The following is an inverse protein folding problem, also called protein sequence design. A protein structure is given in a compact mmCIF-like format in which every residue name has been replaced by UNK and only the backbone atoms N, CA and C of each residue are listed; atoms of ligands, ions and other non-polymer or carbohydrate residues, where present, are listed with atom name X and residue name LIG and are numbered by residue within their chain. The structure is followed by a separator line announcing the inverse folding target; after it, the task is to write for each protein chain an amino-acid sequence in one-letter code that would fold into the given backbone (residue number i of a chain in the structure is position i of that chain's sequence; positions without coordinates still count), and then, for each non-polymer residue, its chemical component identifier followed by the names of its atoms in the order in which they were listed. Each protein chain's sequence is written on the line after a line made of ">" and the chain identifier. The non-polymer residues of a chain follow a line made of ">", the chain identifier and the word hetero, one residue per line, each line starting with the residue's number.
data_IF_259215216654
#
_entry.id   IF_259215216654
#
_cell.length_a   1.000
_cell.length_b   1.000
_cell.length_c   1.000
_cell.angle_alpha   90.00
_cell.angle_beta   90.00
_cell.angle_gamma   90.00
#
_symmetry.space_group_name_H-M   'P 1'
#
loop_
_entity.id
_entity.type
_entity.pdbx_description
1 polymer ?
#
# COMPACT_ATOMS: atom_id res chain seq x y z
N UNK A 1 -4.88 -1.87 13.55
CA UNK A 1 -5.38 -2.92 14.23
C UNK A 1 -4.63 -2.57 15.77
N UNK A 2 -3.32 -2.38 16.29
CA UNK A 2 -3.53 -1.67 17.75
C UNK A 2 -4.20 -0.49 17.95
N UNK A 3 -4.16 0.29 17.27
CA UNK A 3 -5.11 1.52 17.39
C UNK A 3 -6.33 1.26 18.19
N UNK A 4 -6.96 0.34 17.63
CA UNK A 4 -8.18 -0.34 17.56
C UNK A 4 -8.20 -1.18 18.93
N UNK A 5 -7.27 -2.34 19.06
CA UNK A 5 -7.04 -2.54 20.82
C UNK A 5 -7.07 -1.73 21.44
N UNK A 6 -5.98 -0.12 21.65
CA UNK A 6 -5.67 0.27 22.76
C UNK A 6 -7.51 1.20 22.43
N UNK A 7 -8.13 1.84 21.86
CA UNK A 7 -9.38 2.42 21.71
C UNK A 7 -10.53 1.39 23.25
N UNK A 8 -10.21 0.08 22.67
CA UNK A 8 -10.70 -0.86 23.56
C UNK A 8 -10.31 -0.75 24.91
N UNK A 9 -9.38 -0.41 25.37
CA UNK A 9 -8.31 -0.53 26.85
C UNK A 9 -8.75 0.53 27.07
N UNK A 10 -9.32 2.06 26.26
CA UNK A 10 -9.43 3.24 26.84
C UNK A 10 -7.92 4.50 26.87
N UNK A 11 -6.56 3.75 26.04
CA UNK A 11 -6.11 4.10 25.89
C UNK A 11 -6.14 5.15 24.84
N UNK A 12 -5.58 6.35 24.83
CA UNK A 12 -5.05 7.44 23.30
C UNK A 12 -3.84 7.05 22.30
N UNK A 13 -3.26 5.75 22.94
CA UNK A 13 -2.20 5.69 21.90
C UNK A 13 -1.99 4.00 21.78
N UNK A 14 -1.36 3.50 20.96
CA UNK A 14 -1.12 1.64 20.57
C UNK A 14 0.06 1.53 21.57
N UNK A 15 1.29 2.74 21.50
CA UNK A 15 2.83 2.61 22.26
C UNK A 15 2.27 1.31 23.66
N UNK A 16 1.31 1.63 24.85
CA UNK A 16 1.37 0.54 25.66
C UNK A 16 1.48 -0.70 25.54
N UNK A 17 0.63 -1.21 24.12
CA UNK A 17 0.27 -2.30 23.71
C UNK A 17 1.44 -2.79 22.65
N UNK A 18 1.88 -3.93 23.26
CA UNK A 18 2.93 -5.52 23.11
C UNK A 18 2.04 -5.98 22.04
N UNK A 19 2.65 -6.32 20.54
CA UNK A 19 1.82 -6.23 19.69
C UNK A 19 2.40 -8.42 19.40
N UNK A 20 2.96 -8.99 20.36
CA UNK A 20 3.54 -10.11 20.46
C UNK A 20 2.89 -10.63 22.17
N UNK A 21 2.17 -9.63 23.02
CA UNK A 21 1.04 -10.37 24.16
C UNK A 21 0.32 -10.16 23.89
N UNK A 22 -0.55 -11.31 24.30
CA UNK A 22 -1.94 -11.70 24.59
C UNK A 22 -3.04 -10.93 24.78
N UNK A 23 -3.79 -10.68 24.11
CA UNK A 23 -5.02 -9.94 24.60
C UNK A 23 -5.29 -9.95 26.11
N UNK A 24 -5.39 -11.21 26.86
CA UNK A 24 -5.68 -11.66 28.11
C UNK A 24 -4.85 -11.07 29.42
N UNK A 25 -3.50 -11.09 28.23
CA UNK A 25 -2.74 -9.84 29.03
C UNK A 25 -2.55 -8.58 28.99
N UNK A 26 -3.42 -7.93 28.50
CA UNK A 26 -3.06 -6.54 28.18
C UNK A 26 -4.57 -6.12 29.46
N UNK A 27 -5.19 -7.18 29.36
CA UNK A 27 -6.52 -6.31 30.16
C UNK A 27 -7.92 -7.05 29.48
N UNK A 28 -7.90 -7.74 28.52
CA UNK A 28 -8.99 -7.93 27.09
C UNK A 28 -9.72 -8.93 28.28
N UNK A 29 -11.08 -9.08 28.11
CA UNK A 29 -12.00 -9.99 28.60
C UNK A 29 -13.25 -10.23 27.46
N UNK A 30 -13.98 -10.97 27.90
CA UNK A 30 -15.04 -11.21 27.34
C UNK A 30 -15.73 -10.13 26.53
N UNK A 31 -16.28 -8.97 27.33
CA UNK A 31 -17.00 -7.55 26.75
C UNK A 31 -16.01 -7.10 25.87
N UNK A 32 -14.80 -6.65 26.23
CA UNK A 32 -13.80 -6.02 25.47
C UNK A 32 -13.32 -6.81 23.99
N UNK A 33 -13.24 -7.97 24.07
CA UNK A 33 -13.37 -9.08 22.92
C UNK A 33 -14.00 -8.67 22.04
N UNK A 34 -15.58 -8.53 22.47
CA UNK A 34 -16.96 -8.65 21.58
C UNK A 34 -16.53 -6.82 20.85
N UNK A 35 -16.08 -5.94 21.62
CA UNK A 35 -16.52 -4.92 21.36
C UNK A 35 -15.17 -4.92 20.05
N UNK A 36 -13.95 -5.43 20.55
CA UNK A 36 -12.85 -4.74 19.46
C UNK A 36 -13.33 -5.92 18.11
N UNK A 37 -13.87 -6.84 18.23
CA UNK A 37 -14.36 -7.77 17.07
C UNK A 37 -15.30 -6.89 16.07
N UNK A 38 -16.28 -6.00 16.38
CA UNK A 38 -16.96 -5.26 16.26
C UNK A 38 -16.77 -3.91 15.43
N UNK A 39 -15.33 -3.36 15.88
CA UNK A 39 -14.66 -2.67 15.59
C UNK A 39 -14.09 -2.80 14.60
N UNK A 40 -13.35 -3.72 14.45
CA UNK A 40 -12.60 -4.33 13.31
C UNK A 40 -13.42 -4.93 12.31
N UNK A 41 -14.54 -5.19 12.76
CA UNK A 41 -15.60 -5.33 11.33
C UNK A 41 -16.19 -4.49 10.77
N UNK A 42 -16.11 -3.15 11.59
CA UNK A 42 -16.58 -2.21 10.71
C UNK A 42 -15.55 -1.64 9.94
N UNK A 43 -14.28 -1.97 10.18
CA UNK A 43 -13.41 -0.98 9.62
C UNK A 43 -12.72 -1.48 8.63
N UNK A 44 -13.22 -2.81 8.89
CA UNK A 44 -12.22 -3.98 7.73
C UNK A 44 -13.48 -4.46 6.47
N UNK A 45 -14.66 -4.08 7.13
CA UNK A 45 -16.06 -4.95 6.07
C UNK A 45 -15.96 -6.40 6.49
N UNK A 46 -15.28 -7.24 7.49
CA UNK A 46 -15.30 -9.06 7.45
C UNK A 46 -15.64 -9.36 8.13
N UNK A 47 -16.81 -9.91 8.03
CA UNK A 47 -17.28 -10.84 9.55
C UNK A 47 -17.01 -11.79 9.85
N UNK A 48 -16.13 -11.03 10.82
CA UNK A 48 -15.60 -12.01 11.94
C UNK A 48 -15.94 -12.40 13.10
N UNK A 49 -15.83 -13.87 13.68
CA UNK A 49 -16.00 -15.34 14.24
C UNK A 49 -15.96 -14.58 15.52
N UNK A 50 -16.70 -14.99 16.73
CA UNK A 50 -16.67 -14.72 18.26
C UNK A 50 -15.32 -15.07 19.13
N UNK A 51 -15.09 -16.11 18.55
CA UNK A 51 -13.76 -16.93 18.95
C UNK A 51 -12.67 -16.37 18.28
N UNK A 52 -12.62 -15.15 17.33
CA UNK A 52 -11.50 -15.20 17.04
C UNK A 52 -10.64 -14.63 18.00
N UNK A 53 -10.56 -13.94 18.70
CA UNK A 53 -9.50 -14.10 20.46
C UNK A 53 -9.27 -14.94 20.87
N UNK A 54 -9.74 -16.22 20.78
CA UNK A 54 -9.11 -17.11 21.39
C UNK A 54 -8.40 -17.98 19.98
N UNK A 55 -8.56 -17.72 19.04
CA UNK A 55 -7.45 -18.73 17.98
C UNK A 55 -6.51 -18.08 17.41
N UNK A 56 -6.82 -16.41 17.59
CA UNK A 56 -5.59 -15.46 17.26
C UNK A 56 -5.58 -14.51 18.58
N UNK A 57 -4.69 -15.28 19.82
CA UNK A 57 -4.79 -14.38 20.92
C UNK A 57 -3.65 -13.33 21.43
N UNK A 58 -2.76 -13.03 20.19
CA UNK A 58 -1.61 -12.44 20.41
C UNK A 58 -2.39 -10.73 19.12
N UNK A 59 -2.40 -9.88 19.33
CA UNK A 59 -1.83 -8.62 17.85
C UNK A 59 -2.12 -9.16 16.86
N UNK A 60 -0.25 -9.44 16.87
CA UNK A 60 0.53 -9.62 15.51
C UNK A 60 -0.55 -11.22 14.94
N UNK A 61 -0.44 -12.00 15.77
CA UNK A 61 -1.89 -13.47 15.23
C UNK A 61 -2.77 -12.72 14.39
N UNK A 62 -3.83 -11.68 14.98
CA UNK A 62 -4.77 -11.40 14.64
C UNK A 62 -4.70 -10.45 13.45
N UNK A 63 -4.00 -9.58 12.71
CA UNK A 63 -3.50 -9.02 11.90
C UNK A 63 -3.17 -9.72 10.86
N UNK A 64 -1.87 -10.79 11.23
CA UNK A 64 -1.59 -12.08 10.22
C UNK A 64 -2.98 -12.33 9.26
N UNK A 65 -3.92 -12.70 10.33
CA UNK A 65 -5.74 -13.48 9.61
C UNK A 65 -6.40 -12.48 8.94
N UNK A 66 -6.40 -11.45 9.33
CA UNK A 66 -7.11 -10.35 8.97
C UNK A 66 -6.66 -9.87 7.51
N UNK A 67 -5.26 -9.69 7.58
CA UNK A 67 -3.93 -9.67 5.82
C UNK A 67 -4.44 -10.83 5.03
N UNK A 68 -4.87 -12.05 5.38
CA UNK A 68 -5.12 -12.90 4.75
C UNK A 68 -6.23 -13.29 4.36
N UNK A 69 -7.83 -12.75 5.13
CA UNK A 69 -8.26 -12.62 4.66
C UNK A 69 -9.40 -12.04 3.63
N UNK A 70 -7.84 -10.55 3.80
CA UNK A 70 -8.82 -8.84 3.25
C UNK A 70 -7.94 -9.40 1.85
N UNK A 71 -6.62 -9.66 1.65
CA UNK A 71 -6.07 -10.54 0.15
C UNK A 71 -7.08 -10.78 -0.16
N UNK A 72 -7.09 -10.16 -1.93
CA UNK A 72 -8.39 -10.54 -2.94
C UNK A 72 -8.11 -11.86 -3.03
N UNK A 73 -9.25 -13.05 -3.13
CA UNK A 73 -8.71 -14.34 -3.11
C UNK A 73 -7.92 -14.49 -4.47
N UNK A 74 -7.11 -15.51 -4.47
CA UNK A 74 -6.84 -15.56 -6.01
C UNK A 74 -7.54 -16.26 -6.92
N UNK A 75 -8.36 -15.38 -7.73
CA UNK A 75 -9.09 -15.29 -8.76
C UNK A 75 -8.82 -17.16 -9.29
N UNK A 76 -9.95 -17.95 -9.39
CA UNK A 76 -9.76 -19.49 -10.42
C UNK A 76 -8.65 -18.64 -11.14
N UNK A 77 -7.08 -19.15 -11.26
CA UNK A 77 -6.69 -18.62 -12.71
C UNK A 77 -6.94 -19.44 -13.47
N UNK A 78 -7.87 -18.91 -14.56
CA UNK A 78 -7.74 -19.20 -15.88
C UNK A 78 -6.14 -18.15 -16.28
N UNK A 79 -6.02 -20.21 -16.70
CA UNK A 79 -4.59 -19.73 -16.95
C UNK A 79 -4.20 -18.72 -18.56
N UNK A 80 -4.23 -17.66 -18.49
CA UNK A 80 -3.86 -16.11 -19.49
C UNK A 80 -4.06 -15.19 -19.19
N UNK A 81 -3.43 -14.11 -19.21
CA UNK A 81 -3.57 -13.04 -18.95
C UNK A 81 -3.62 -12.55 -17.25
N UNK A 82 -2.90 -12.64 -16.60
CA UNK A 82 -2.70 -11.57 -15.59
C UNK A 82 -2.09 -10.04 -16.18
N UNK A 83 -2.69 -9.51 -16.59
CA UNK A 83 -2.19 -8.33 -16.95
C UNK A 83 -0.83 -7.44 -16.19
N UNK A 84 0.36 -7.10 -16.70
CA UNK A 84 1.26 -6.64 -15.93
C UNK A 84 0.66 -5.71 -14.41
N UNK A 85 1.47 -6.19 -13.56
CA UNK A 85 1.01 -5.51 -12.09
C UNK A 85 0.77 -3.90 -12.22
N UNK A 86 1.71 -3.04 -13.63
CA UNK A 86 0.69 -1.53 -13.70
C UNK A 86 0.07 -1.83 -14.39
N UNK A 87 -0.72 -2.45 -15.29
CA UNK A 87 -1.93 -2.23 -16.15
C UNK A 87 -3.04 -2.85 -15.14
N UNK A 88 -2.72 -3.54 -14.08
CA UNK A 88 -3.90 -3.37 -12.85
C UNK A 88 -4.24 -2.61 -12.04
N UNK A 89 -2.72 -1.60 -11.57
CA UNK A 89 -3.01 -0.15 -10.86
C UNK A 89 -3.68 0.86 -11.30
N UNK A 90 -3.43 0.97 -12.76
CA UNK A 90 -4.13 1.65 -13.73
C UNK A 90 -5.31 1.46 -13.74
N UNK A 91 -5.90 0.43 -14.10
CA UNK A 91 -7.06 0.08 -14.18
C UNK A 91 -8.11 0.11 -13.13
N UNK A 92 -7.13 0.15 -11.38
CA UNK A 92 -8.13 0.40 -10.34
C UNK A 92 -8.33 1.37 -10.02
N UNK A 93 -7.16 2.61 -10.60
CA UNK A 93 -7.30 4.28 -10.75
C UNK A 93 -8.26 4.57 -11.30
N UNK A 94 -8.73 3.93 -12.92
CA UNK A 94 -9.59 4.50 -13.55
C UNK A 94 -10.96 4.64 -12.90
N UNK A 95 -11.21 3.24 -12.10
CA UNK A 95 -12.30 3.36 -10.97
C UNK A 95 -12.75 3.91 -10.19
N UNK A 96 -11.44 4.46 -9.19
CA UNK A 96 -11.20 5.41 -8.21
C UNK A 96 -11.90 7.01 -8.40
N UNK A 97 -11.22 7.29 -10.12
CA UNK A 97 -11.30 8.33 -10.61
C UNK A 97 -13.09 8.59 -10.80
N UNK A 98 -13.53 7.19 -11.56
CA UNK A 98 -14.96 7.38 -11.89
C UNK A 98 -16.29 7.45 -10.58
N UNK A 99 -15.67 7.11 -8.96
CA UNK A 99 -16.03 7.46 -7.78
C UNK A 99 -15.61 8.44 -7.31
N UNK A 100 -14.65 9.32 -7.64
CA UNK A 100 -14.71 10.66 -7.23
C UNK A 100 -15.30 11.67 -8.14
N UNK A 101 -15.53 11.35 -9.58
CA UNK A 101 -16.17 12.53 -10.31
C UNK A 101 -17.51 12.27 -10.10
N UNK A 102 -18.33 11.01 -9.04
CA UNK A 102 -19.74 11.07 -9.09
C UNK A 102 -19.81 11.95 -7.74
N UNK A 103 -19.03 12.18 -6.58
CA UNK A 103 -18.98 12.82 -5.14
C UNK A 103 -18.73 14.28 -5.90
N UNK A 104 -17.91 14.59 -7.02
CA UNK A 104 -17.63 15.75 -7.62
C UNK A 104 -18.68 16.45 -7.96
N UNK A 105 -19.49 15.78 -8.54
CA UNK A 105 -20.66 16.28 -9.72
C UNK A 105 -21.57 16.38 -8.87
N UNK A 106 -21.74 15.70 -7.18
CA UNK A 106 -22.61 16.17 -6.18
C UNK A 106 -22.34 17.06 -5.39
N UNK A 107 -20.83 17.80 -5.23
CA UNK A 107 -20.40 18.51 -4.59
C UNK A 107 -20.61 19.96 -5.05
N UNK A 108 -20.81 21.29 -4.46
CA UNK A 108 -20.72 22.26 -4.21
C UNK A 108 -19.63 22.88 -4.95
N UNK A 109 -19.56 23.94 -5.87
CA UNK A 109 -18.24 24.30 -6.58
C UNK A 109 -17.17 25.12 -5.49
N UNK A 110 -17.82 24.69 -4.79
CA UNK A 110 -16.40 25.64 -3.74
C UNK A 110 -16.10 24.66 -2.34
N UNK A 111 -16.52 23.47 -2.67
CA UNK A 111 -16.41 22.63 -1.50
C UNK A 111 -15.40 22.44 -0.80
N UNK A 112 -15.11 22.26 0.65
CA UNK A 112 -13.64 22.01 0.99
C UNK A 112 -13.38 20.30 1.14
N UNK A 113 -14.06 19.78 0.47
CA UNK A 113 -13.40 18.39 -0.17
C UNK A 113 -12.91 18.65 -1.54
N UNK A 114 -13.14 19.54 -2.37
CA UNK A 114 -12.46 20.19 -3.67
C UNK A 114 -10.92 20.19 -3.52
N UNK A 115 -10.48 21.33 -2.06
CA UNK A 115 -9.43 21.63 -2.06
C UNK A 115 -8.29 20.43 -1.28
N UNK A 116 -9.32 19.96 -0.66
CA UNK A 116 -8.45 18.37 -0.01
C UNK A 116 -8.07 17.92 -1.34
N UNK A 117 -8.98 17.24 -2.32
CA UNK A 117 -8.40 16.31 -2.88
C UNK A 117 -7.70 16.95 -3.89
N UNK A 118 -7.53 18.35 -4.12
CA UNK A 118 -6.28 18.92 -4.80
C UNK A 118 -5.10 18.85 -4.31
N UNK A 119 -4.77 19.13 -3.32
CA UNK A 119 -4.26 18.99 -2.29
C UNK A 119 -3.29 18.02 -1.91
N UNK A 120 -4.29 16.29 -2.12
CA UNK A 120 -3.49 15.35 -1.97
C UNK A 120 -2.93 14.83 -3.39
N UNK A 121 -3.87 15.14 -4.68
CA UNK A 121 -3.06 14.64 -5.70
C UNK A 121 -1.84 15.00 -6.14
N UNK A 122 -2.20 16.59 -5.97
CA UNK A 122 -0.58 17.32 -5.90
C UNK A 122 0.83 16.68 -5.28
N UNK A 123 0.33 15.98 -4.37
CA UNK A 123 1.43 15.22 -3.19
C UNK A 123 1.65 13.80 -4.08
N UNK A 124 0.87 13.16 -4.41
CA UNK A 124 0.88 11.91 -5.25
C UNK A 124 1.59 12.25 -6.64
N UNK A 125 1.90 13.00 -7.17
CA UNK A 125 2.18 13.35 -8.27
C UNK A 125 3.63 14.04 -7.85
N UNK A 126 4.15 14.45 -6.95
CA UNK A 126 5.31 14.53 -6.72
C UNK A 126 6.19 13.78 -6.18
N UNK A 127 5.27 12.26 -5.87
CA UNK A 127 5.59 11.16 -5.23
C UNK A 127 6.18 11.01 -6.75
N UNK A 128 5.48 10.16 -7.49
CA UNK A 128 5.73 9.94 -8.74
C UNK A 128 6.75 10.69 -9.33
N UNK A 129 6.82 11.72 -9.52
CA UNK A 129 8.02 12.34 -10.09
C UNK A 129 9.26 12.09 -9.75
N UNK A 130 9.14 12.22 -7.96
CA UNK A 130 10.57 11.76 -6.93
C UNK A 130 10.60 10.21 -7.35
N UNK A 131 10.13 9.28 -8.23
CA UNK A 131 10.19 8.08 -7.86
C UNK A 131 10.77 7.85 -9.30
N UNK A 132 10.72 8.23 -10.05
CA UNK A 132 11.38 7.70 -11.85
C UNK A 132 12.50 8.29 -11.77
N UNK A 133 12.97 9.36 -11.30
CA UNK A 133 15.06 9.62 -11.16
C UNK A 133 15.73 8.36 -10.21
N UNK A 134 14.90 8.30 -9.14
CA UNK A 134 15.69 6.99 -8.08
C UNK A 134 15.53 5.73 -9.08
N UNK A 135 14.31 5.08 -9.83
CA UNK A 135 14.05 4.36 -10.95
C UNK A 135 15.18 4.04 -11.89
N UNK A 136 15.84 4.97 -12.38
CA UNK A 136 17.10 5.79 -13.26
C UNK A 136 18.46 5.74 -13.18
N UNK A 137 18.42 5.81 -11.52
CA UNK A 137 19.59 5.79 -10.86
C UNK A 137 19.78 4.29 -10.55
N UNK A 138 18.71 3.39 -10.04
CA UNK A 138 18.64 2.04 -9.64
C UNK A 138 19.22 1.05 -11.15
N UNK A 139 18.66 1.91 -12.10
CA UNK A 139 19.03 1.13 -13.49
C UNK A 139 20.22 1.52 -13.83
N UNK A 140 21.14 2.17 -13.55
CA UNK A 140 22.82 2.94 -13.70
C UNK A 140 23.76 2.42 -12.91
N UNK A 141 23.35 0.98 -12.26
CA UNK A 141 24.36 0.34 -11.89
C UNK A 141 25.08 -0.56 -12.66
N UNK A 142 24.57 -0.71 -13.87
CA UNK A 142 24.78 -1.14 -15.32
C UNK A 142 26.37 -0.43 -15.75
N UNK A 143 27.35 -0.56 -15.73
CA UNK A 143 28.52 0.50 -16.52
C UNK A 143 27.76 0.21 -17.31
N UNK A 144 27.38 2.42 -17.74
CA UNK A 144 27.34 2.68 -19.25
C UNK A 144 28.46 1.96 -19.78
N UNK A 145 28.31 0.79 -20.85
CA UNK A 145 29.33 1.11 -22.01
C UNK A 145 29.36 2.65 -22.71
N UNK A 146 29.24 3.68 -22.01
CA UNK A 146 29.50 4.93 -22.97
C UNK A 146 31.47 4.13 -23.07
N UNK A 147 31.67 3.94 -24.48
CA UNK A 147 32.31 3.85 -24.99
C UNK A 147 33.03 5.19 -24.77
N UNK A 148 33.92 5.13 -24.38
CA UNK A 148 35.00 6.06 -23.27
C UNK A 148 35.97 6.97 -24.31
N UNK A 149 35.00 8.53 -24.78
CA UNK A 149 35.77 9.41 -25.73
C UNK A 149 37.71 8.87 -26.48
N UNK A 150 38.28 8.36 -25.41
CA UNK A 150 39.14 7.49 -25.65
C UNK A 150 39.46 5.99 -26.39
N UNK A 151 38.14 5.53 -26.19
CA UNK A 151 37.92 4.17 -27.44
C UNK A 151 37.62 4.28 -28.99
N UNK A 152 36.41 5.70 -28.94
CA UNK A 152 36.01 6.35 -30.07
C UNK A 152 36.74 7.02 -30.48
N UNK A 153 37.93 7.52 -30.05
CA UNK A 153 39.17 8.41 -31.07
C UNK A 153 40.06 7.32 -30.99
N UNK A 154 40.26 5.94 -30.80
CA UNK A 154 41.06 5.03 -31.28
C UNK A 154 40.59 4.42 -32.08
N UNK A 155 39.56 4.02 -32.67
CA UNK A 155 38.83 3.34 -33.47
C UNK A 155 38.75 4.37 -34.94
N UNK A 156 38.52 5.59 -34.69
CA UNK A 156 38.84 6.92 -35.54
C UNK A 156 40.29 7.02 -36.30
N UNK A 157 41.27 6.54 -35.25
CA UNK A 157 42.74 6.42 -35.73
C UNK A 157 43.19 5.23 -36.51
N UNK A 158 42.30 4.10 -36.14
CA UNK A 158 42.45 2.99 -36.83
C UNK A 158 42.12 2.52 -38.05
N UNK A 159 41.06 3.30 -38.41
CA UNK A 159 40.27 3.02 -39.80
C UNK A 159 40.86 4.43 -40.79
N UNK A 160 41.88 5.79 -40.47
CA UNK A 160 42.04 6.31 -41.47
C UNK A 160 43.69 6.27 -41.21
N UNK A 161 44.61 5.02 -40.66
CA UNK A 161 45.48 5.18 -40.57
C UNK A 161 46.22 4.10 -41.51
N UNK A 162 45.59 3.52 -42.36
CA UNK A 162 45.96 2.39 -43.51
C UNK A 162 45.94 2.40 -44.60
N UNK A 163 46.35 3.53 -45.03
CA UNK A 163 46.78 3.75 -47.01
C UNK A 163 48.40 4.24 -47.35
#
# INVERSE_FOLDING_TARGET
>A
MLAQAALVLGYDTADPIDPERGFLQVGFDSLTAVELRNRLGAVTGVRLPATLLFDYPTPAGLADHLLTRMAPAPAPATPGTAPASGDSVLARLDHMEGEFQQVLADAGPYDELHDGLRSRLQRLLAQLDAAVPAAHQAAGTGHPDEVSDDELRRFLETELGGA
#
